data_IF_294422665403
#
_entry.id   IF_294422665403
#
_cell.length_a   1.000
_cell.length_b   1.000
_cell.length_c   1.000
_cell.angle_alpha   90.00
_cell.angle_beta   90.00
_cell.angle_gamma   90.00
#
_symmetry.space_group_name_H-M   'P 1'
#
loop_
_entity.id
_entity.type
_entity.pdbx_description
1 polymer ?
#
# COMPACT_ATOMS: atom_id res chain seq x y z
N UNK A 1 13.21 20.11 -5.93
CA UNK A 1 14.84 19.33 -6.65
C UNK A 1 14.11 18.04 -7.20
N UNK A 2 14.22 18.77 -8.52
CA UNK A 2 13.93 17.61 -9.58
C UNK A 2 14.81 16.47 -9.71
N UNK A 3 14.15 14.67 -9.36
CA UNK A 3 15.15 13.91 -9.41
C UNK A 3 16.20 13.58 -11.16
N UNK A 4 17.31 13.86 -11.05
CA UNK A 4 17.86 13.79 -12.09
C UNK A 4 17.99 12.23 -12.82
N UNK A 5 17.36 12.02 -13.90
CA UNK A 5 16.64 11.05 -13.98
C UNK A 5 18.24 10.21 -15.16
N UNK A 6 18.46 9.19 -14.84
CA UNK A 6 19.80 8.50 -15.40
C UNK A 6 20.10 8.51 -17.16
N UNK A 7 20.51 8.54 -17.74
CA UNK A 7 20.70 8.89 -19.46
C UNK A 7 20.14 7.48 -19.81
N UNK A 8 20.48 6.36 -19.29
CA UNK A 8 20.40 5.06 -19.76
C UNK A 8 18.66 4.67 -19.49
N UNK A 9 17.91 5.33 -18.30
CA UNK A 9 16.32 5.34 -18.38
C UNK A 9 15.79 6.47 -19.14
N UNK A 10 16.17 7.17 -19.37
CA UNK A 10 15.66 7.68 -20.69
C UNK A 10 15.37 7.29 -21.72
N UNK A 11 16.05 6.42 -22.34
CA UNK A 11 16.34 5.79 -23.53
C UNK A 11 14.93 4.29 -23.93
N UNK A 12 14.28 3.87 -22.42
CA UNK A 12 13.88 2.79 -22.76
C UNK A 12 12.28 3.15 -22.56
N UNK A 13 12.09 4.48 -21.81
CA UNK A 13 10.91 5.05 -21.84
C UNK A 13 10.21 6.03 -22.67
N UNK A 14 11.58 6.06 -23.95
CA UNK A 14 11.09 6.64 -24.92
C UNK A 14 9.80 6.40 -25.72
N UNK A 15 9.60 5.19 -25.83
CA UNK A 15 8.11 4.31 -26.77
C UNK A 15 6.70 4.72 -25.74
N UNK A 16 6.69 4.56 -24.18
CA UNK A 16 6.25 4.72 -23.25
C UNK A 16 5.60 6.35 -23.15
N UNK A 17 6.55 6.98 -23.29
CA UNK A 17 6.71 8.79 -23.36
C UNK A 17 5.89 9.40 -24.54
N UNK A 18 6.37 8.94 -25.88
CA UNK A 18 5.52 8.64 -26.85
C UNK A 18 4.35 8.41 -26.74
N UNK A 19 3.43 7.34 -26.43
CA UNK A 19 2.29 6.72 -26.36
C UNK A 19 1.32 8.08 -25.77
N UNK A 20 2.28 8.39 -24.29
CA UNK A 20 1.57 8.80 -23.12
C UNK A 20 1.34 10.31 -23.58
N UNK A 21 2.30 10.87 -24.58
CA UNK A 21 2.49 12.35 -25.45
C UNK A 21 1.56 12.27 -26.70
N UNK A 22 1.03 11.17 -27.08
CA UNK A 22 0.23 11.34 -28.56
C UNK A 22 -1.48 10.86 -27.98
N UNK A 23 -1.69 10.64 -26.94
CA UNK A 23 -3.48 10.58 -26.59
C UNK A 23 -3.89 11.98 -26.32
N UNK A 24 -5.34 11.87 -26.09
CA UNK A 24 -6.03 12.43 -25.75
C UNK A 24 -5.58 13.11 -24.00
N UNK A 25 -6.04 12.28 -23.22
CA UNK A 25 -5.95 12.22 -21.97
C UNK A 25 -4.83 11.08 -20.82
N UNK A 26 -4.36 11.20 -19.62
CA UNK A 26 -3.40 9.95 -19.39
C UNK A 26 -4.47 10.25 -17.77
N UNK A 27 -4.65 9.24 -17.15
CA UNK A 27 -5.84 9.50 -15.75
C UNK A 27 -4.84 8.49 -15.11
N UNK A 28 -4.35 9.65 -14.29
CA UNK A 28 -3.56 9.37 -12.93
C UNK A 28 -4.34 8.73 -11.99
N UNK A 29 -4.03 7.88 -10.87
CA UNK A 29 -4.65 7.12 -9.85
C UNK A 29 -4.56 8.08 -8.42
N UNK A 30 -3.07 8.81 -8.29
CA UNK A 30 -2.69 9.37 -7.18
C UNK A 30 -1.99 11.03 -7.85
N UNK A 31 -1.80 11.62 -6.97
CA UNK A 31 -0.95 12.92 -6.94
C UNK A 31 0.84 12.20 -6.99
N UNK A 32 0.77 11.62 -6.61
CA UNK A 32 1.95 10.84 -6.76
C UNK A 32 2.42 10.16 -8.17
N UNK A 33 1.56 9.42 -8.58
CA UNK A 33 1.50 9.19 -10.17
C UNK A 33 1.67 10.25 -11.01
N UNK A 34 1.13 11.13 -10.87
CA UNK A 34 0.72 12.22 -11.12
C UNK A 34 1.96 13.64 -11.84
N UNK A 35 2.55 13.02 -10.57
CA UNK A 35 3.96 13.95 -10.62
C UNK A 35 4.97 13.12 -11.12
N UNK A 36 5.21 11.87 -11.06
CA UNK A 36 5.94 11.18 -11.38
C UNK A 36 6.09 11.32 -12.83
N UNK A 37 4.70 11.00 -13.47
CA UNK A 37 4.35 11.36 -15.13
C UNK A 37 4.86 12.64 -15.52
N UNK A 38 4.77 13.76 -14.76
CA UNK A 38 5.17 14.97 -15.33
C UNK A 38 6.99 15.25 -14.51
N UNK A 39 7.49 14.33 -13.76
CA UNK A 39 8.77 14.29 -13.65
C UNK A 39 9.59 13.80 -15.06
N UNK A 40 8.68 12.61 -15.95
CA UNK A 40 9.05 11.59 -16.54
C UNK A 40 8.92 12.67 -18.13
N UNK A 41 8.25 13.72 -17.78
CA UNK A 41 8.23 13.99 -19.32
C UNK A 41 6.45 14.19 -20.22
N UNK A 42 5.74 14.10 -19.12
CA UNK A 42 4.46 13.83 -19.68
C UNK A 42 3.74 14.88 -19.73
N UNK A 43 3.19 15.26 -20.74
CA UNK A 43 2.55 16.97 -20.86
C UNK A 43 1.34 16.98 -19.60
N UNK A 44 1.56 17.89 -18.87
CA UNK A 44 0.79 17.84 -17.68
C UNK A 44 -0.74 18.43 -17.93
N UNK A 45 -1.00 19.01 -19.01
CA UNK A 45 -2.16 19.02 -19.35
C UNK A 45 -2.78 18.27 -20.35
N UNK A 46 -2.38 17.02 -20.46
CA UNK A 46 -3.28 15.67 -20.60
C UNK A 46 -3.50 15.37 -19.57
N UNK A 47 -2.80 14.85 -18.24
CA UNK A 47 -3.02 14.36 -17.01
C UNK A 47 -4.24 14.98 -16.16
N UNK A 48 -5.47 14.16 -16.20
CA UNK A 48 -6.41 14.16 -15.15
C UNK A 48 -6.20 12.97 -14.61
N UNK A 49 -6.42 13.68 -13.29
CA UNK A 49 -6.37 12.92 -12.02
C UNK A 49 -7.78 12.44 -10.98
N UNK A 50 -7.68 11.15 -11.44
CA UNK A 50 -8.50 10.42 -10.92
C UNK A 50 -8.26 8.84 -10.31
N UNK A 51 -9.05 9.54 -8.83
CA UNK A 51 -8.57 8.59 -7.30
C UNK A 51 -9.52 7.13 -7.77
N UNK A 52 -9.16 6.02 -7.88
CA UNK A 52 -9.86 4.92 -7.32
C UNK A 52 -11.24 5.23 -6.31
N UNK A 53 -12.37 4.65 -6.92
CA UNK A 53 -13.20 4.85 -5.63
C UNK A 53 -13.41 4.25 -4.54
N UNK A 54 -13.88 4.26 -3.58
CA UNK A 54 -14.36 3.33 -2.76
C UNK A 54 -15.77 2.74 -2.60
N UNK A 55 -16.32 1.84 -2.33
CA UNK A 55 -17.59 1.56 -1.78
C UNK A 55 -17.70 2.19 -0.63
N UNK A 56 -19.20 3.00 -0.61
CA UNK A 56 -19.36 3.77 1.30
C UNK A 56 -19.28 2.43 2.08
N UNK A 57 -18.92 3.09 3.12
CA UNK A 57 -18.89 2.35 4.41
C UNK A 57 -20.39 1.73 4.97
N UNK A 58 -20.72 0.22 4.84
CA UNK A 58 -22.11 -0.86 5.09
C UNK A 58 -22.08 -0.89 6.61
N UNK A 59 -22.72 -1.11 7.14
CA UNK A 59 -23.14 -1.12 8.46
C UNK A 59 -22.65 -2.55 9.08
N UNK A 60 -21.64 -2.70 9.56
CA UNK A 60 -21.27 -3.79 9.87
C UNK A 60 -22.10 -4.56 11.18
N UNK A 61 -22.69 -5.86 10.65
CA UNK A 61 -24.02 -6.57 11.25
C UNK A 61 -23.18 -7.11 13.04
N UNK A 62 -24.04 -6.83 14.04
CA UNK A 62 -23.59 -7.04 15.48
C UNK A 62 -22.89 -7.70 15.86
N UNK A 63 -23.22 -8.87 15.11
CA UNK A 63 -22.91 -10.52 15.27
C UNK A 63 -21.35 -10.43 15.06
N UNK A 64 -20.86 -9.89 13.89
CA UNK A 64 -19.22 -9.82 13.81
C UNK A 64 -18.51 -9.07 14.58
N UNK A 65 -19.28 -7.74 15.06
CA UNK A 65 -18.45 -7.01 16.19
C UNK A 65 -18.32 -7.84 17.35
N UNK A 66 -19.43 -8.58 17.70
CA UNK A 66 -19.41 -9.55 19.17
C UNK A 66 -18.27 -10.68 18.52
N UNK A 67 -18.02 -10.96 17.80
CA UNK A 67 -17.07 -12.18 17.30
C UNK A 67 -15.41 -11.78 17.79
N UNK A 68 -15.37 -10.57 17.00
CA UNK A 68 -13.90 -9.94 16.85
C UNK A 68 -13.70 -9.15 18.44
N UNK A 69 -15.12 -8.86 19.45
CA UNK A 69 -14.38 -8.63 20.69
C UNK A 69 -14.12 -9.73 21.23
N UNK A 70 -14.55 -11.60 20.92
CA UNK A 70 -13.93 -12.81 21.15
C UNK A 70 -12.95 -12.41 21.06
N UNK A 71 -12.28 -12.67 19.66
CA UNK A 71 -11.29 -13.11 19.03
C UNK A 71 -10.06 -12.28 19.43
N UNK A 72 -10.24 -10.67 19.98
CA UNK A 72 -9.49 -9.73 20.77
C UNK A 72 -9.53 -9.46 22.05
N UNK A 73 -10.50 -10.22 23.00
CA UNK A 73 -10.24 -9.98 24.15
C UNK A 73 -9.32 -9.77 24.62
N UNK A 74 -9.05 -8.54 25.71
CA UNK A 74 -8.38 -8.31 27.04
C UNK A 74 -6.60 -7.85 25.62
N UNK A 75 -7.37 -7.44 24.02
CA UNK A 75 -5.90 -6.83 23.90
C UNK A 75 -6.34 -5.43 23.14
N UNK A 76 -5.70 -4.54 24.02
CA UNK A 76 -6.10 -2.96 24.24
C UNK A 76 -5.71 -2.32 23.32
N UNK A 77 -4.03 -2.60 22.52
CA UNK A 77 -3.96 -1.68 21.52
C UNK A 77 -3.94 -3.04 20.37
N UNK A 78 -4.69 -2.96 18.76
CA UNK A 78 -4.92 -3.67 18.16
C UNK A 78 -4.67 -2.75 16.85
N UNK A 79 -3.54 -3.32 16.02
CA UNK A 79 -2.89 -3.13 14.95
C UNK A 79 -3.63 -3.91 14.00
N UNK A 80 -4.01 -4.05 12.81
CA UNK A 80 -4.51 -4.73 11.50
C UNK A 80 -3.79 -4.21 10.46
N UNK A 81 -3.35 -4.73 9.50
CA UNK A 81 -3.10 -4.78 7.86
C UNK A 81 -3.46 -5.66 7.00
N UNK A 82 -4.49 -5.31 6.37
CA UNK A 82 -4.94 -6.00 5.07
C UNK A 82 -4.53 -5.45 3.83
N UNK A 83 -3.49 -6.58 3.37
CA UNK A 83 -3.28 -6.09 1.88
C UNK A 83 -2.34 -7.89 1.79
N UNK A 84 -1.80 -8.12 0.25
CA UNK A 84 -1.17 -9.15 0.03
C UNK A 84 0.28 -9.14 0.47
N UNK A 85 0.63 -10.23 0.89
CA UNK A 85 1.90 -10.76 1.09
C UNK A 85 2.94 -10.57 0.23
N UNK A 86 3.18 -9.59 -0.64
CA UNK A 86 4.54 -9.26 -1.89
C UNK A 86 5.19 -8.26 -0.54
N UNK A 87 6.32 -8.29 -0.74
CA UNK A 87 7.81 -7.99 -0.39
C UNK A 87 7.76 -6.45 -0.21
N UNK A 88 7.24 -5.64 -1.39
CA UNK A 88 6.94 -3.98 -1.30
C UNK A 88 5.94 -3.56 0.27
N UNK A 89 4.66 -4.46 0.07
CA UNK A 89 4.00 -4.07 1.46
C UNK A 89 4.60 -4.14 3.18
N UNK A 90 6.00 -4.93 3.08
CA UNK A 90 6.81 -5.00 3.96
C UNK A 90 6.24 -5.63 5.78
N UNK A 91 5.06 -5.93 5.30
CA UNK A 91 4.40 -7.20 6.73
C UNK A 91 5.92 -7.15 7.52
N UNK A 92 7.09 -7.62 7.41
CA UNK A 92 7.65 -8.26 8.31
C UNK A 92 8.35 -7.08 8.79
N UNK A 93 8.54 -5.55 9.05
CA UNK A 93 9.25 -4.56 9.62
C UNK A 93 8.12 -3.96 10.65
N UNK A 94 6.71 -4.05 9.94
CA UNK A 94 5.49 -4.53 11.31
C UNK A 94 5.76 -4.77 12.70
N UNK A 95 6.00 -6.27 11.88
CA UNK A 95 5.81 -7.29 12.88
C UNK A 95 7.40 -6.95 13.64
N UNK A 96 8.43 -6.61 13.22
CA UNK A 96 9.26 -6.38 13.94
C UNK A 96 9.48 -5.47 15.14
N UNK A 97 9.00 -4.08 14.24
CA UNK A 97 8.45 -3.24 15.67
C UNK A 97 7.22 -3.41 16.85
N UNK A 98 6.45 -4.70 16.26
CA UNK A 98 5.40 -4.99 17.27
C UNK A 98 6.05 -5.81 18.21
N UNK A 99 7.43 -6.59 18.12
CA UNK A 99 8.19 -7.16 18.71
C UNK A 99 8.48 -6.53 20.04
N UNK A 100 8.95 -5.22 19.43
CA UNK A 100 9.67 -4.19 20.12
C UNK A 100 8.73 -3.51 21.01
N UNK A 101 7.53 -3.12 20.39
CA UNK A 101 6.52 -2.63 20.87
C UNK A 101 5.67 -3.38 22.21
N UNK A 102 5.77 -4.73 22.14
CA UNK A 102 4.79 -4.96 23.32
C UNK A 102 5.75 -5.49 24.70
N UNK A 103 7.08 -4.88 24.55
CA UNK A 103 7.84 -4.36 26.01
C UNK A 103 6.88 -3.64 26.92
N UNK A 104 7.01 -2.37 25.85
CA UNK A 104 5.75 -1.17 26.35
C UNK A 104 4.57 -1.01 26.65
N UNK A 105 4.04 -2.00 25.53
CA UNK A 105 2.40 -2.69 25.61
C UNK A 105 2.29 -3.66 25.47
N UNK A 106 2.41 -4.71 26.56
CA UNK A 106 2.10 -6.24 26.68
C UNK A 106 0.94 -7.05 25.77
N UNK A 107 -0.02 -6.01 26.21
CA UNK A 107 -1.30 -6.65 25.16
C UNK A 107 -1.33 -5.98 23.89
N UNK A 108 -0.25 -5.65 23.20
CA UNK A 108 -0.67 -5.24 21.85
C UNK A 108 -1.05 -7.06 20.78
N UNK A 109 -1.38 -6.64 19.77
CA UNK A 109 -1.82 -7.51 19.03
C UNK A 109 -1.72 -6.63 17.58
N UNK A 110 -1.16 -7.70 16.37
CA UNK A 110 -0.97 -7.41 15.08
C UNK A 110 -1.84 -8.15 14.23
N UNK A 111 -2.58 -8.16 13.60
CA UNK A 111 -3.67 -8.47 12.76
C UNK A 111 -2.84 -8.80 11.30
N UNK A 112 -2.10 -9.76 10.83
CA UNK A 112 -1.70 -9.81 9.80
C UNK A 112 -2.80 -10.04 8.48
N UNK A 113 -3.61 -10.12 7.59
CA UNK A 113 -4.16 -10.31 6.99
C UNK A 113 -4.11 -10.26 5.80
N UNK A 114 -4.18 -11.63 4.41
CA UNK A 114 -3.49 -11.47 2.92
C UNK A 114 -3.23 -12.74 2.35
N UNK A 115 -2.80 -12.79 1.47
CA UNK A 115 -1.37 -14.28 1.00
C UNK A 115 -0.68 -13.73 0.09
N UNK A 116 0.12 -14.47 -0.34
CA UNK A 116 1.15 -14.24 -1.45
C UNK A 116 2.49 -15.02 -0.82
N UNK A 117 3.51 -14.26 -1.67
CA UNK A 117 5.14 -14.91 -1.63
C UNK A 117 5.73 -14.89 -0.83
N UNK A 118 5.28 -13.62 0.50
CA UNK A 118 5.85 -13.79 1.30
C UNK A 118 5.74 -14.78 2.59
N UNK A 119 4.95 -15.21 2.52
CA UNK A 119 3.52 -16.04 3.49
C UNK A 119 4.20 -16.73 4.37
N UNK A 120 5.36 -17.31 3.83
CA UNK A 120 6.18 -18.50 4.77
C UNK A 120 7.26 -18.15 5.63
N UNK A 121 7.56 -16.59 4.98
CA UNK A 121 8.59 -15.71 5.37
C UNK A 121 8.47 -15.24 6.70
N UNK A 122 7.20 -14.66 6.44
CA UNK A 122 5.91 -13.96 7.51
C UNK A 122 5.57 -15.34 8.76
N UNK A 123 5.56 -15.95 8.22
CA UNK A 123 4.69 -17.29 9.53
C UNK A 123 6.28 -17.11 10.29
N UNK A 124 7.31 -17.76 10.21
CA UNK A 124 8.73 -18.01 10.81
C UNK A 124 9.32 -16.81 11.46
N UNK A 125 8.98 -15.00 11.33
CA UNK A 125 9.19 -14.43 11.99
C UNK A 125 8.11 -13.95 12.92
N UNK A 126 6.79 -14.35 12.81
CA UNK A 126 5.74 -14.59 13.84
C UNK A 126 5.97 -14.90 14.94
N UNK A 127 6.20 -16.44 14.79
CA UNK A 127 6.73 -17.16 15.57
C UNK A 127 8.23 -16.92 16.59
#
# INVERSE_FOLDING_TARGET
>A
MGAIIPSFVTFSLRPVLSVLNNVDHVVANSNYTKNLAIDLGVDEKKIVLINPGIDPVIEIPKKYLDEAEQILKGKKNRLITVSRFDKRKNHEKVIMAVRNLKEIYPYIIYTCIGYGDEEEKLKKISN
#
